data_IF_092977216055
#
_entry.id   IF_092977216055
#
_cell.length_a   1.000
_cell.length_b   1.000
_cell.length_c   1.000
_cell.angle_alpha   90.00
_cell.angle_beta   90.00
_cell.angle_gamma   90.00
#
_symmetry.space_group_name_H-M   'P 1'
#
loop_
_entity.id
_entity.type
_entity.pdbx_description
1 polymer ?
#
# COMPACT_ATOMS: atom_id res chain seq x y z
N UNK A 1 -3.23 -27.38 -1.72
CA UNK A 1 -3.67 -26.32 -1.04
C UNK A 1 -4.49 -25.56 -2.22
N UNK A 2 -6.32 -25.29 -1.48
CA UNK A 2 -7.14 -24.73 -2.37
C UNK A 2 -7.51 -23.33 -1.59
N UNK A 3 -7.44 -22.12 -2.58
CA UNK A 3 -7.43 -21.02 -2.51
C UNK A 3 -8.83 -20.11 -2.74
N UNK A 4 -9.34 -19.57 -2.30
CA UNK A 4 -10.69 -18.50 -2.78
C UNK A 4 -10.30 -17.44 -3.32
N UNK A 5 -10.95 -16.54 -4.48
CA UNK A 5 -10.38 -14.53 -4.28
C UNK A 5 -11.45 -14.27 -4.30
N UNK A 6 -11.30 -13.25 -3.46
CA UNK A 6 -12.71 -12.36 -2.43
C UNK A 6 -12.22 -11.41 -2.73
N UNK A 7 -13.29 -10.22 -3.11
CA UNK A 7 -13.04 -8.70 -2.68
C UNK A 7 -13.22 -8.30 -1.13
N UNK A 8 -12.03 -7.39 -1.34
CA UNK A 8 -11.74 -6.81 -0.11
C UNK A 8 -12.70 -6.06 0.65
N UNK A 9 -12.93 -6.19 1.82
CA UNK A 9 -13.81 -5.06 2.81
C UNK A 9 -13.35 -4.34 3.70
N UNK A 10 -13.67 -3.28 3.96
CA UNK A 10 -12.69 -2.50 5.05
C UNK A 10 -12.14 -2.79 6.39
N UNK A 11 -13.25 -4.00 6.45
CA UNK A 11 -12.57 -4.50 7.91
C UNK A 11 -11.48 -5.40 8.18
N UNK A 12 -11.04 -6.63 6.40
CA UNK A 12 -9.82 -6.86 6.58
C UNK A 12 -8.40 -6.54 6.42
N UNK A 13 -8.32 -5.04 6.56
CA UNK A 13 -7.37 -4.08 6.76
C UNK A 13 -6.41 -4.00 7.86
N UNK A 14 -7.17 -4.32 8.82
CA UNK A 14 -6.57 -4.24 10.37
C UNK A 14 -6.37 -5.82 10.01
N UNK A 15 -6.46 -7.09 9.80
CA UNK A 15 -5.42 -8.18 9.65
C UNK A 15 -4.65 -8.22 8.86
N UNK A 16 -4.74 -7.57 7.36
CA UNK A 16 -3.89 -7.92 6.16
C UNK A 16 -2.78 -6.68 6.80
N UNK A 17 -3.18 -5.85 6.87
CA UNK A 17 -1.65 -4.95 6.92
C UNK A 17 -0.58 -5.37 7.95
N UNK A 18 -0.50 -5.35 9.43
CA UNK A 18 0.01 -6.08 9.79
C UNK A 18 1.08 -7.27 9.26
N UNK A 19 0.30 -8.39 8.66
CA UNK A 19 1.05 -9.24 8.15
C UNK A 19 1.85 -8.74 6.46
N UNK A 20 1.05 -8.26 6.12
CA UNK A 20 1.90 -6.99 4.93
C UNK A 20 3.37 -6.73 5.28
N UNK A 21 3.20 -6.11 6.04
CA UNK A 21 4.59 -5.25 6.28
C UNK A 21 5.13 -6.16 7.14
N UNK A 22 5.23 -7.48 8.04
CA UNK A 22 5.89 -8.07 8.57
C UNK A 22 6.59 -9.14 7.37
N UNK A 23 6.55 -9.61 6.09
CA UNK A 23 7.15 -10.16 5.15
C UNK A 23 8.06 -9.32 4.40
N UNK A 24 7.67 -7.65 4.64
CA UNK A 24 8.79 -7.10 3.97
C UNK A 24 9.93 -6.40 4.44
N UNK A 25 9.98 -7.15 6.03
CA UNK A 25 11.33 -6.62 6.73
C UNK A 25 11.14 -4.99 7.26
N UNK A 26 12.71 -4.27 7.49
CA UNK A 26 12.83 -3.45 7.54
C UNK A 26 14.24 -3.35 5.99
N UNK A 27 14.06 -3.84 5.04
CA UNK A 27 15.29 -3.86 3.88
C UNK A 27 14.79 -2.80 2.70
N UNK A 28 13.53 -2.87 2.74
CA UNK A 28 13.10 -1.81 1.33
C UNK A 28 13.09 -0.42 1.77
N UNK A 29 13.84 0.83 1.79
CA UNK A 29 13.60 2.01 1.76
C UNK A 29 12.51 2.57 1.28
N UNK A 30 12.20 2.27 0.18
CA UNK A 30 10.83 2.99 -0.33
C UNK A 30 9.65 2.30 0.66
N UNK A 31 9.62 1.07 1.39
CA UNK A 31 9.00 1.07 1.90
C UNK A 31 8.74 1.73 3.39
N UNK A 32 10.08 1.41 4.16
CA UNK A 32 10.10 2.85 5.05
C UNK A 32 9.89 4.66 4.76
N UNK A 33 9.82 4.90 3.78
CA UNK A 33 9.46 6.48 3.44
C UNK A 33 7.77 6.22 3.23
N UNK A 34 7.24 5.59 2.41
CA UNK A 34 6.22 5.32 2.15
C UNK A 34 5.18 5.31 3.35
N UNK A 35 5.64 4.35 4.21
CA UNK A 35 4.33 3.93 5.33
C UNK A 35 5.50 3.63 6.76
N UNK A 36 5.75 5.34 7.24
CA UNK A 36 6.76 5.67 8.09
C UNK A 36 6.21 4.72 9.70
N UNK A 37 7.04 3.93 9.98
CA UNK A 37 6.43 3.55 11.71
C UNK A 37 5.65 1.94 11.31
N UNK A 38 5.42 1.40 9.80
CA UNK A 38 4.77 0.56 9.37
C UNK A 38 5.08 -0.63 10.57
N UNK A 39 6.39 -1.08 11.56
CA UNK A 39 6.04 -1.87 12.00
C UNK A 39 5.69 -1.79 13.60
N UNK A 40 4.78 -0.91 13.97
CA UNK A 40 4.33 -0.16 14.71
C UNK A 40 2.78 -0.69 15.23
N UNK A 41 2.09 -0.88 16.22
CA UNK A 41 0.46 -1.12 16.06
C UNK A 41 0.13 0.68 15.40
N UNK A 42 0.35 1.39 16.09
CA UNK A 42 -0.07 2.77 15.61
C UNK A 42 0.52 3.15 14.04
N UNK A 43 1.34 2.76 13.75
CA UNK A 43 1.63 2.52 12.14
C UNK A 43 0.76 1.71 11.66
N UNK A 44 0.28 0.32 11.98
CA UNK A 44 -0.10 -0.14 10.97
C UNK A 44 -1.35 0.29 11.03
N UNK A 45 -2.19 0.96 11.95
CA UNK A 45 -3.59 1.64 12.06
C UNK A 45 -4.07 2.88 11.09
N UNK A 46 -2.76 3.87 10.81
CA UNK A 46 -2.57 4.55 9.92
C UNK A 46 -2.33 4.32 8.62
N UNK A 47 -2.00 2.91 8.26
CA UNK A 47 -1.80 2.36 7.09
C UNK A 47 -3.44 2.15 6.60
N UNK A 48 -3.79 1.10 7.55
CA UNK A 48 -5.45 0.31 7.10
C UNK A 48 -6.34 1.40 6.75
N UNK A 49 -6.07 2.69 7.74
CA UNK A 49 -7.17 3.83 7.37
C UNK A 49 -6.75 4.73 5.98
N UNK A 50 -5.06 4.64 5.15
CA UNK A 50 -4.89 5.36 4.40
C UNK A 50 -5.25 4.36 3.09
N UNK A 51 -5.25 2.68 3.10
CA UNK A 51 -5.82 1.63 2.34
C UNK A 51 -6.97 1.56 2.40
N UNK A 52 -7.99 1.66 2.60
CA UNK A 52 -9.03 1.87 3.17
C UNK A 52 -9.87 3.23 2.39
N UNK A 53 -8.97 4.09 2.74
CA UNK A 53 -9.82 5.75 1.99
C UNK A 53 -9.19 5.53 0.34
N UNK A 54 -7.80 4.81 0.27
CA UNK A 54 -7.59 4.52 -1.28
C UNK A 54 -8.48 3.68 -1.78
N UNK A 55 -8.83 2.26 -1.38
CA UNK A 55 -9.70 1.51 -1.70
C UNK A 55 -10.92 1.88 -2.40
N UNK A 56 -11.59 2.74 -1.13
CA UNK A 56 -13.11 3.58 -1.79
C UNK A 56 -12.78 4.73 -2.49
N UNK A 57 -11.70 5.37 -2.66
CA UNK A 57 -11.64 6.33 -3.84
C UNK A 57 -11.24 6.16 -5.21
N UNK A 58 -10.78 4.75 -5.52
CA UNK A 58 -10.06 4.42 -6.46
C UNK A 58 -11.10 3.71 -7.36
N UNK A 59 -12.28 4.20 -8.09
CA UNK A 59 -13.96 3.62 -8.64
C UNK A 59 -12.92 2.66 -9.80
N UNK A 60 -12.07 2.85 -10.20
CA UNK A 60 -11.36 1.64 -11.46
C UNK A 60 -10.62 0.81 -11.22
N UNK A 61 -10.57 0.40 -9.18
CA UNK A 61 -9.19 -0.76 -8.94
C UNK A 61 -10.00 -1.91 -8.45
N UNK A 62 -9.51 -2.47 -8.27
CA UNK A 62 -10.44 -3.98 -8.07
C UNK A 62 -8.76 -4.08 -7.02
N UNK A 63 -9.64 -4.22 -5.46
CA UNK A 63 -8.85 -4.71 -4.28
C UNK A 63 -9.29 -6.42 -3.87
N UNK A 64 -8.03 -7.42 -3.94
CA UNK A 64 -8.77 -8.92 -3.68
C UNK A 64 -7.71 -9.37 -2.76
N UNK A 65 -8.62 -10.21 -2.13
CA UNK A 65 -7.51 -11.06 -0.99
C UNK A 65 -7.71 -12.11 -1.54
N UNK A 66 -6.64 -13.13 -1.13
CA UNK A 66 -6.58 -14.30 -1.37
C UNK A 66 -7.26 -15.16 -0.03
N UNK A 67 -7.71 -15.85 0.20
CA UNK A 67 -8.26 -16.99 1.10
C UNK A 67 -7.84 -18.61 1.32
N UNK A 68 -7.06 -18.57 2.35
CA UNK A 68 -6.78 -20.35 2.38
C UNK A 68 -7.97 -20.90 3.09
N UNK A 69 -8.62 -22.01 2.11
CA UNK A 69 -9.96 -22.28 2.39
C UNK A 69 -10.00 -23.41 3.58
N UNK A 70 -8.94 -24.33 3.73
CA UNK A 70 -8.48 -24.74 5.44
C UNK A 70 -8.67 -23.48 6.75
N UNK A 71 -8.09 -22.72 6.94
CA UNK A 71 -7.74 -21.90 7.93
C UNK A 71 -9.03 -20.24 7.80
N UNK A 72 -9.44 -20.19 6.54
CA UNK A 72 -10.74 -19.18 6.22
C UNK A 72 -9.78 -17.78 6.36
N UNK A 73 -8.54 -17.70 6.96
CA UNK A 73 -8.05 -16.31 6.67
C UNK A 73 -7.36 -16.24 5.24
N UNK A 74 -7.11 -14.57 5.14
CA UNK A 74 -6.52 -14.14 4.16
C UNK A 74 -4.93 -14.42 4.43
N UNK A 75 -4.40 -14.71 3.20
CA UNK A 75 -3.31 -15.38 3.19
C UNK A 75 -2.43 -14.36 1.62
N UNK A 76 -2.65 -13.17 1.37
CA UNK A 76 -2.44 -12.36 0.47
C UNK A 76 -3.45 -11.40 -0.04
N UNK A 77 -3.24 -10.27 -0.42
CA UNK A 77 -3.49 -8.85 -0.60
C UNK A 77 -3.32 -9.12 -2.27
N UNK A 78 -3.87 -8.40 -3.41
CA UNK A 78 -3.47 -7.63 -4.29
C UNK A 78 -4.50 -6.83 -4.92
N UNK A 79 -4.02 -5.81 -5.51
CA UNK A 79 -4.50 -4.54 -6.31
C UNK A 79 -4.44 -4.34 -7.58
N UNK A 80 -4.86 -4.73 -8.18
CA UNK A 80 -5.68 -4.15 -10.13
C UNK A 80 -6.04 -3.47 -10.14
N UNK A 81 -5.40 -2.04 -11.13
CA UNK A 81 -6.02 -1.08 -11.55
C UNK A 81 -6.49 -1.24 -12.92
N UNK A 82 -7.30 -1.34 -13.33
CA UNK A 82 -7.80 -1.80 -14.67
C UNK A 82 -7.76 -0.03 -15.99
N UNK A 83 -6.68 0.10 -16.29
CA UNK A 83 -6.63 1.62 -16.91
C UNK A 83 -6.78 1.38 -18.42
N UNK A 84 -8.35 1.84 -18.98
CA UNK A 84 -8.78 1.43 -20.51
C UNK A 84 -8.57 2.61 -21.09
N UNK A 85 -8.11 3.57 -20.78
CA UNK A 85 -7.43 4.67 -22.24
C UNK A 85 -6.68 5.75 -21.41
N UNK A 86 -7.00 6.11 -20.23
CA UNK A 86 -5.98 7.48 -20.08
C UNK A 86 -5.63 6.96 -18.54
N UNK A 87 -4.05 7.33 -18.29
CA UNK A 87 -3.51 6.96 -17.35
C UNK A 87 -4.25 8.21 -16.23
N UNK A 88 -4.58 7.49 -15.23
CA UNK A 88 -5.01 8.78 -13.87
C UNK A 88 -4.50 9.92 -13.61
N UNK A 89 -4.53 11.44 -13.38
CA UNK A 89 -3.57 12.36 -13.92
C UNK A 89 -2.81 12.43 -12.51
N UNK A 90 -1.29 12.50 -12.92
CA UNK A 90 -0.76 12.32 -11.59
C UNK A 90 -1.36 13.16 -10.19
N UNK A 91 -1.75 12.58 -9.36
CA UNK A 91 -1.52 13.00 -7.83
C UNK A 91 -0.35 13.44 -7.24
N UNK A 92 -0.38 15.23 -7.11
CA UNK A 92 0.84 15.48 -6.31
C UNK A 92 1.05 14.86 -4.85
N UNK A 93 2.09 13.85 -5.02
CA UNK A 93 2.38 13.25 -4.23
C UNK A 93 2.92 13.69 -2.52
N UNK A 94 3.06 14.88 -2.96
CA UNK A 94 3.64 15.74 -1.72
C UNK A 94 2.23 16.36 -1.07
N UNK A 95 1.97 15.32 -0.31
CA UNK A 95 0.64 16.07 0.51
C UNK A 95 1.12 16.81 1.42
N UNK A 96 -0.43 17.11 2.18
CA UNK A 96 -0.31 18.71 3.19
C UNK A 96 0.82 18.78 3.79
N UNK A 97 1.78 19.49 4.71
CA UNK A 97 2.50 19.54 5.42
C UNK A 97 2.94 18.64 6.59
N UNK A 98 3.78 18.18 6.62
CA UNK A 98 4.04 17.09 7.45
C UNK A 98 4.02 15.71 7.09
N UNK A 99 3.41 15.61 5.51
CA UNK A 99 3.43 14.32 4.79
C UNK A 99 4.30 13.61 4.81
N UNK A 100 5.76 14.03 5.09
CA UNK A 100 7.13 13.34 5.47
C UNK A 100 7.84 13.08 6.49
N UNK A 101 7.90 12.19 6.80
CA UNK A 101 8.62 12.35 8.27
C UNK A 101 10.31 13.42 8.04
N UNK A 102 10.62 13.20 6.70
CA UNK A 102 12.06 14.37 7.05
C UNK A 102 12.41 14.93 5.30
N UNK A 103 12.97 16.15 5.05
CA UNK A 103 13.32 16.26 3.72
C UNK A 103 14.08 15.53 3.12
N UNK A 104 14.69 14.40 3.41
CA UNK A 104 15.35 13.76 2.32
C UNK A 104 14.56 12.58 2.15
N UNK A 105 13.63 11.85 2.74
CA UNK A 105 12.24 11.09 2.31
C UNK A 105 11.39 11.54 1.01
N UNK A 106 11.18 13.09 1.52
CA UNK A 106 10.49 13.65 0.29
C UNK A 106 11.70 13.54 -1.19
N UNK A 107 12.38 13.91 -0.87
CA UNK A 107 13.77 14.21 -1.96
C UNK A 107 14.14 12.98 -2.65
N UNK A 108 14.20 11.74 -1.79
CA UNK A 108 14.18 10.49 -2.22
C UNK A 108 13.44 10.15 -2.98
N UNK A 109 11.71 9.87 -2.39
CA UNK A 109 10.21 9.84 -2.89
C UNK A 109 10.50 10.21 -4.45
N UNK A 110 10.34 11.80 -4.45
CA UNK A 110 10.33 12.29 -5.53
C UNK A 110 11.28 12.14 -6.44
N UNK A 111 12.75 11.85 -6.14
CA UNK A 111 13.60 11.23 -7.61
C UNK A 111 13.06 9.90 -7.88
N UNK A 112 12.42 8.82 -7.09
CA UNK A 112 12.00 7.94 -7.27
C UNK A 112 10.63 7.90 -8.28
N UNK A 113 9.77 8.61 -7.66
CA UNK A 113 8.45 9.09 -8.51
C UNK A 113 8.42 9.99 -10.05
N UNK A 114 9.83 10.72 -10.12
CA UNK A 114 9.77 10.72 -11.91
C UNK A 114 10.50 10.12 -12.79
N UNK A 115 11.10 8.89 -12.56
CA UNK A 115 11.56 7.83 -12.82
C UNK A 115 13.37 8.04 -13.18
N UNK A 116 13.53 8.98 -12.74
CA UNK A 116 14.72 9.32 -12.18
C UNK A 116 15.52 8.42 -11.75
N UNK A 117 15.53 6.86 -11.91
CA UNK A 117 16.72 6.08 -11.54
C UNK A 117 17.68 6.69 -12.26
N UNK A 118 18.85 7.72 -11.87
CA UNK A 118 20.05 7.60 -11.81
C UNK A 118 20.65 5.82 -11.80
N UNK A 119 21.20 5.73 -13.36
CA UNK A 119 22.06 4.27 -13.64
C UNK A 119 23.23 4.81 -12.92
N UNK A 120 23.67 4.57 -11.76
CA UNK A 120 25.29 4.06 -11.35
C UNK A 120 25.87 3.44 -12.05
#
# INVERSE_FOLDING_TARGET
MTYTIERIQDEDFAYIVPRMFSTFGNSYEFVNSLYPNYSTPAGHKKIAGKFQSTKNAAANATWTKAIDAVSTKAVDLAVWTLIEETKPPETELDGPPGTWPSKADKEYFSGVASGSCVRS
#
